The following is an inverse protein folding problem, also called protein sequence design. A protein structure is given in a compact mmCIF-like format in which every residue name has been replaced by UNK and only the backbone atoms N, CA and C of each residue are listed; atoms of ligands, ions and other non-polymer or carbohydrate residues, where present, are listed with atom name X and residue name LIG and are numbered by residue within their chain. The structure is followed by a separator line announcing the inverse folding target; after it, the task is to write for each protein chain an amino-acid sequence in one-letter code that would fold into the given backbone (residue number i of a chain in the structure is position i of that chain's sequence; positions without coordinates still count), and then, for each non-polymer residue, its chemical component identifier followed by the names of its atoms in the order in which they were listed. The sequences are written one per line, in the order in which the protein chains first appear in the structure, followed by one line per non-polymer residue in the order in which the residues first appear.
data_IF_562476961941
#
_entry.id   IF_562476961941
#
_cell.length_a   1.000
_cell.length_b   1.000
_cell.length_c   1.000
_cell.angle_alpha   90.00
_cell.angle_beta   90.00
_cell.angle_gamma   90.00
#
_symmetry.space_group_name_H-M   'P 1'
#
loop_
_entity.id
_entity.type
_entity.pdbx_description
1 polymer ?
#
# COMPACT_ATOMS: atom_id res chain seq x y z
N UNK A 1 -12.01 -2.05 -6.98
CA UNK A 1 -10.54 -1.99 -7.22
C UNK A 1 -10.16 -2.29 -5.77
N UNK A 2 -10.36 -1.29 -4.89
CA UNK A 2 -9.92 -1.19 -3.57
C UNK A 2 -11.03 -1.94 -2.66
N UNK A 3 -10.11 -3.06 -1.49
CA UNK A 3 -10.85 -4.64 -0.67
C UNK A 3 -11.82 -3.26 0.26
N UNK A 4 -10.93 -1.98 0.73
CA UNK A 4 -11.53 -1.20 1.30
C UNK A 4 -13.28 -0.83 1.38
N UNK A 5 -13.63 -0.99 0.56
CA UNK A 5 -14.78 -0.88 0.52
C UNK A 5 -15.84 -2.02 -0.63
N UNK A 6 -16.66 -2.55 0.05
CA UNK A 6 -17.57 -3.63 -0.21
C UNK A 6 -18.19 -3.30 -1.27
N UNK A 7 -19.37 -2.54 -1.57
CA UNK A 7 -20.43 -2.57 -2.11
C UNK A 7 -20.17 -1.83 -3.72
N UNK A 8 -21.36 -1.66 -4.36
CA UNK A 8 -21.05 -0.62 -5.85
C UNK A 8 -21.39 0.75 -5.12
N UNK A 9 -20.78 1.73 -6.09
CA UNK A 9 -21.00 3.07 -5.81
C UNK A 9 -22.30 3.35 -6.04
N UNK A 10 -22.55 4.71 -5.93
CA UNK A 10 -24.14 5.15 -6.13
C UNK A 10 -24.31 4.65 -7.69
N UNK A 11 -24.21 5.23 -8.50
CA UNK A 11 -24.05 4.81 -10.04
C UNK A 11 -23.90 3.96 -10.34
N UNK A 12 -23.04 3.44 -9.87
CA UNK A 12 -23.44 1.92 -10.19
C UNK A 12 -24.28 0.66 -9.49
N UNK A 13 -24.82 1.68 -8.42
CA UNK A 13 -26.15 0.75 -7.71
C UNK A 13 -27.62 0.94 -8.60
N UNK A 14 -27.65 2.57 -8.99
CA UNK A 14 -28.23 2.25 -9.93
C UNK A 14 -28.89 2.34 -11.49
N UNK A 15 -27.32 1.41 -11.97
CA UNK A 15 -26.83 0.64 -12.98
C UNK A 15 -27.55 -0.90 -13.05
N UNK A 16 -27.53 -1.47 -11.82
CA UNK A 16 -27.35 -2.46 -11.61
C UNK A 16 -28.87 -2.63 -11.61
N UNK A 17 -29.78 -1.84 -10.54
CA UNK A 17 -31.28 -1.81 -10.65
C UNK A 17 -32.00 -1.82 -11.79
N UNK A 18 -31.46 -0.38 -12.70
CA UNK A 18 -31.57 -0.78 -14.16
C UNK A 18 -31.90 -1.97 -14.55
N UNK A 19 -31.07 -2.18 -14.84
CA UNK A 19 -30.49 -4.07 -15.61
C UNK A 19 -31.22 -5.06 -15.05
N UNK A 20 -31.30 -5.14 -13.18
CA UNK A 20 -32.64 -5.88 -13.36
C UNK A 20 -34.31 -5.60 -13.61
N UNK A 21 -34.28 -4.45 -13.58
CA UNK A 21 -35.87 -4.11 -14.02
C UNK A 21 -36.18 -4.54 -15.38
N UNK A 22 -35.05 -4.44 -16.44
CA UNK A 22 -35.02 -5.24 -17.65
C UNK A 22 -34.95 -6.95 -17.71
N UNK A 23 -34.66 -7.49 -16.29
CA UNK A 23 -35.18 -8.79 -16.67
C UNK A 23 -33.31 -9.18 -16.72
N UNK A 24 -32.10 -8.34 -17.19
CA UNK A 24 -31.18 -8.69 -17.53
C UNK A 24 -30.24 -9.18 -16.26
N UNK A 25 -29.04 -10.26 -16.79
CA UNK A 25 -28.03 -10.39 -15.32
C UNK A 25 -27.13 -9.42 -15.88
N UNK A 26 -25.95 -9.10 -14.46
CA UNK A 26 -25.55 -8.26 -13.78
C UNK A 26 -24.43 -9.06 -13.50
N UNK A 27 -23.16 -8.68 -14.19
CA UNK A 27 -22.08 -9.73 -13.94
C UNK A 27 -21.28 -8.07 -13.22
N UNK A 28 -20.42 -8.41 -12.36
CA UNK A 28 -19.46 -7.52 -12.05
C UNK A 28 -17.69 -8.24 -11.50
N UNK A 29 -17.12 -6.79 -11.97
CA UNK A 29 -15.18 -7.45 -12.03
C UNK A 29 -14.67 -7.04 -10.67
N UNK A 30 -14.91 -8.56 -9.80
CA UNK A 30 -14.83 -8.02 -8.57
C UNK A 30 -13.07 -8.06 -7.95
N UNK A 31 -12.18 -8.45 -8.91
CA UNK A 31 -10.54 -8.33 -8.49
C UNK A 31 -10.61 -8.68 -7.10
N UNK A 32 -10.84 -9.62 -6.83
CA UNK A 32 -10.30 -10.86 -5.30
C UNK A 32 -8.49 -11.14 -5.55
N UNK A 33 -8.39 -11.55 -4.31
CA UNK A 33 -6.96 -12.01 -4.05
C UNK A 33 -6.20 -10.83 -3.63
N UNK A 34 -5.73 -10.35 -4.70
CA UNK A 34 -4.93 -9.00 -4.72
C UNK A 34 -5.44 -8.06 -5.59
N UNK A 35 -5.43 -6.92 -5.24
CA UNK A 35 -6.21 -5.67 -5.81
C UNK A 35 -5.05 -4.75 -6.64
N UNK A 36 -5.50 -4.05 -7.24
CA UNK A 36 -4.48 -2.72 -7.35
C UNK A 36 -3.91 -2.01 -6.08
N UNK A 37 -5.26 -2.04 -4.85
CA UNK A 37 -4.31 -1.94 -4.18
C UNK A 37 -3.67 -2.72 -3.29
N UNK A 38 -2.58 -2.76 -2.97
CA UNK A 38 -1.31 -3.31 -2.92
C UNK A 38 -1.29 -4.62 -3.72
N UNK A 39 -0.90 -4.47 -4.95
CA UNK A 39 -0.71 -5.10 -6.21
C UNK A 39 0.56 -5.92 -6.11
N UNK A 40 1.78 -5.18 -5.50
CA UNK A 40 3.25 -6.10 -4.86
C UNK A 40 3.05 -7.14 -3.84
N UNK A 41 1.81 -7.19 -3.35
CA UNK A 41 1.53 -8.38 -1.80
C UNK A 41 0.86 -9.94 -2.91
N UNK A 42 1.13 -10.59 -1.86
CA UNK A 42 0.40 -11.87 -2.74
C UNK A 42 -1.21 -11.97 -2.98
N UNK A 43 -1.61 -11.92 -1.91
CA UNK A 43 -3.06 -11.72 -1.61
C UNK A 43 -3.00 -10.89 -0.14
N UNK A 44 -4.42 -10.07 -0.32
CA UNK A 44 -4.92 -9.30 0.76
C UNK A 44 -5.31 -10.07 2.01
N UNK A 45 -4.91 -10.84 3.25
CA UNK A 45 -5.35 -11.70 4.57
C UNK A 45 -6.41 -10.75 5.07
N UNK A 46 -8.02 -10.44 4.60
CA UNK A 46 -8.78 -10.31 4.87
C UNK A 46 -10.18 -10.71 4.71
N UNK A 47 -10.54 -12.20 5.24
CA UNK A 47 -11.08 -12.72 4.57
C UNK A 47 -12.75 -12.40 4.78
N UNK A 48 -12.87 -11.49 6.12
CA UNK A 48 -13.98 -11.33 6.78
C UNK A 48 -14.58 -10.21 5.51
N UNK A 49 -14.05 -9.03 5.42
CA UNK A 49 -13.85 -7.98 4.38
C UNK A 49 -14.49 -8.72 3.26
N UNK A 50 -12.99 -9.55 2.82
CA UNK A 50 -13.81 -10.57 1.59
C UNK A 50 -15.27 -10.43 1.45
N UNK A 51 -15.12 -11.34 2.46
CA UNK A 51 -17.24 -12.66 2.40
C UNK A 51 -18.22 -11.59 2.68
N UNK A 52 -17.84 -10.19 3.52
CA UNK A 52 -18.78 -8.80 3.15
C UNK A 52 -19.02 -8.35 1.69
N UNK A 53 -17.88 -8.41 1.02
CA UNK A 53 -18.23 -7.98 -0.43
C UNK A 53 -18.95 -8.62 -0.88
N UNK A 54 -18.75 -10.05 -0.84
CA UNK A 54 -19.73 -11.04 -1.99
C UNK A 54 -20.89 -10.74 -1.61
N UNK A 55 -21.50 -11.03 0.21
CA UNK A 55 -22.80 -11.01 0.94
C UNK A 55 -23.07 -9.64 0.38
N UNK A 56 -22.31 -8.24 -0.03
CA UNK A 56 -22.98 -7.04 -0.33
C UNK A 56 -23.19 -6.99 -2.30
N UNK A 57 -22.25 -7.48 -2.69
CA UNK A 57 -22.30 -7.88 -4.18
C UNK A 57 -24.34 -8.82 -4.54
N UNK A 58 -24.36 -9.69 -3.72
CA UNK A 58 -25.43 -10.34 -3.92
C UNK A 58 -26.67 -10.04 -3.45
N UNK A 59 -26.76 -8.79 -2.00
CA UNK A 59 -27.90 -7.68 -1.75
C UNK A 59 -28.04 -7.06 -3.25
N UNK A 60 -27.17 -6.51 -3.64
CA UNK A 60 -27.47 -5.60 -5.19
C UNK A 60 -27.88 -6.10 -5.86
N UNK A 61 -27.54 -7.43 -6.17
CA UNK A 61 -28.39 -8.17 -7.49
C UNK A 61 -27.91 -9.04 -8.70
N UNK A 62 -26.12 -8.68 -8.33
CA UNK A 62 -24.83 -9.01 -8.54
C UNK A 62 -25.34 -10.30 -9.14
N UNK A 63 -25.11 -10.82 -10.42
CA UNK A 63 -25.68 -12.50 -10.68
C UNK A 63 -24.45 -13.12 -10.68
N UNK A 64 -22.99 -12.60 -10.81
CA UNK A 64 -21.84 -13.18 -11.01
C UNK A 64 -20.29 -12.41 -10.88
N UNK A 65 -19.16 -13.07 -10.83
CA UNK A 65 -18.07 -12.10 -10.69
C UNK A 65 -17.10 -12.53 -11.32
N UNK A 66 -16.55 -11.72 -12.25
CA UNK A 66 -15.23 -11.86 -12.55
C UNK A 66 -14.09 -11.56 -11.40
N UNK A 67 -13.77 -12.81 -11.14
CA UNK A 67 -12.43 -12.61 -9.63
C UNK A 67 -10.99 -12.24 -10.21
N UNK A 68 -10.47 -12.39 -11.29
CA UNK A 68 -9.00 -12.36 -11.99
C UNK A 68 -8.86 -11.65 -13.19
N UNK A 69 -8.59 -10.21 -13.33
CA UNK A 69 -8.12 -9.86 -14.74
C UNK A 69 -6.93 -9.64 -15.44
N UNK A 70 -6.54 -9.29 -14.13
CA UNK A 70 -5.14 -8.70 -14.29
C UNK A 70 -4.36 -9.15 -13.10
N UNK A 71 -5.08 -8.83 -11.81
CA UNK A 71 -4.00 -9.37 -10.50
C UNK A 71 -4.72 -10.63 -9.62
N UNK A 72 -3.63 -11.38 -8.75
CA UNK A 72 -4.16 -12.23 -7.67
C UNK A 72 -3.79 -13.39 -8.53
N UNK A 73 -3.31 -13.97 -9.27
CA UNK A 73 -2.90 -15.43 -9.88
C UNK A 73 -1.98 -16.21 -8.63
N UNK A 74 -2.03 -15.73 -7.36
CA UNK A 74 -1.20 -16.25 -6.53
C UNK A 74 -1.54 -17.39 -5.87
N UNK A 75 -1.74 -18.33 -5.90
CA UNK A 75 -2.49 -19.53 -4.86
C UNK A 75 -2.47 -18.96 -3.19
N UNK A 76 -3.78 -19.09 -2.96
CA UNK A 76 -3.68 -18.56 -1.32
C UNK A 76 -5.36 -18.83 -1.09
N UNK A 77 -5.40 -18.88 0.59
CA UNK A 77 -6.39 -19.38 0.90
C UNK A 77 -7.78 -18.88 0.80
N UNK A 78 -7.48 -17.02 0.53
CA UNK A 78 -8.84 -16.73 0.01
C UNK A 78 -9.61 -16.59 -1.06
N UNK A 79 -8.99 -17.49 -2.29
CA UNK A 79 -9.27 -18.08 -3.85
C UNK A 79 -10.14 -19.63 -2.79
N UNK A 80 -9.73 -19.83 -1.87
CA UNK A 80 -10.41 -21.08 -1.65
C UNK A 80 -11.97 -20.92 -0.47
N UNK A 81 -11.60 -19.60 -0.11
CA UNK A 81 -12.64 -18.86 0.54
C UNK A 81 -13.24 -18.57 -0.23
N UNK A 82 -13.16 -17.95 -1.63
CA UNK A 82 -14.08 -17.56 -2.66
C UNK A 82 -14.97 -18.82 -3.25
N UNK A 83 -14.20 -19.95 -3.51
CA UNK A 83 -14.44 -21.31 -4.17
C UNK A 83 -15.94 -21.53 -3.68
N UNK A 84 -15.26 -21.96 -1.85
CA UNK A 84 -16.70 -22.22 -1.68
C UNK A 84 -17.72 -21.00 -1.65
N UNK A 85 -17.61 -20.00 -1.32
CA UNK A 85 -18.73 -19.35 -0.96
C UNK A 85 -19.51 -18.81 -2.80
N UNK A 86 -18.97 -19.60 -3.65
CA UNK A 86 -19.99 -19.41 -5.17
C UNK A 86 -20.73 -20.23 -4.61
N UNK A 87 -21.04 -21.60 -3.83
CA UNK A 87 -21.79 -22.58 -3.62
C UNK A 87 -23.28 -21.89 -2.98
N UNK A 88 -24.51 -22.31 -3.67
CA UNK A 88 -25.66 -22.25 -3.25
C UNK A 88 -26.23 -22.93 -1.08
N UNK A 89 -24.95 -24.24 -1.28
CA UNK A 89 -25.21 -24.53 -0.11
C UNK A 89 -23.86 -24.59 0.80
N UNK A 90 -23.02 -23.55 0.57
CA UNK A 90 -21.67 -23.44 1.58
C UNK A 90 -22.46 -23.24 2.35
N UNK A 91 -20.67 -24.00 3.71
CA UNK A 91 -20.83 -23.83 4.77
C UNK A 91 -20.55 -22.02 5.31
N UNK A 92 -21.16 -22.16 6.37
CA UNK A 92 -20.48 -20.72 6.91
C UNK A 92 -19.24 -20.26 6.85
N UNK A 93 -19.05 -19.14 6.36
CA UNK A 93 -17.66 -18.17 6.17
C UNK A 93 -16.71 -18.42 7.41
N UNK A 94 -17.38 -18.55 8.82
CA UNK A 94 -16.64 -18.53 9.97
C UNK A 94 -15.89 -20.12 10.02
N UNK A 95 -17.04 -21.53 9.42
CA UNK A 95 -16.61 -22.94 9.71
C UNK A 95 -15.68 -22.80 8.93
N UNK A 96 -15.48 -22.26 7.28
CA UNK A 96 -14.55 -22.66 6.78
C UNK A 96 -12.93 -21.89 7.29
N UNK A 97 -13.17 -20.28 7.06
CA UNK A 97 -12.09 -19.91 8.06
C UNK A 97 -11.72 -20.72 9.08
N UNK A 98 -12.35 -20.87 10.05
CA UNK A 98 -11.91 -22.00 11.46
C UNK A 98 -11.19 -23.14 10.79
N UNK A 99 -11.31 -24.13 9.59
CA UNK A 99 -10.67 -25.07 8.96
C UNK A 99 -9.94 -24.86 8.63
N UNK A 100 -9.78 -23.81 7.36
CA UNK A 100 -8.77 -22.92 6.87
C UNK A 100 -7.57 -23.17 8.45
N UNK A 101 -7.71 -22.11 9.24
CA UNK A 101 -6.91 -21.68 10.63
C UNK A 101 -6.05 -22.72 11.06
N UNK A 102 -6.94 -24.10 11.51
CA UNK A 102 -6.65 -25.02 11.98
C UNK A 102 -5.38 -25.70 10.82
N UNK A 103 -5.89 -25.51 9.26
CA UNK A 103 -5.10 -26.56 8.51
C UNK A 103 -3.20 -25.78 8.21
N UNK A 104 -3.77 -24.40 8.30
CA UNK A 104 -2.16 -23.45 8.22
C UNK A 104 -1.31 -23.36 9.30
N UNK A 105 -2.30 -23.19 10.55
CA UNK A 105 -1.45 -23.07 11.70
C UNK A 105 -1.31 -24.10 12.81
N UNK A 106 -2.60 -25.00 12.74
CA UNK A 106 -2.38 -26.20 13.64
C UNK A 106 -3.64 -26.06 14.26
N UNK A 107 -3.54 -27.24 14.83
CA UNK A 107 -4.65 -27.45 16.01
C UNK A 107 -4.28 -26.33 17.52
N UNK A 108 -5.54 -25.88 17.62
CA UNK A 108 -5.75 -25.14 18.72
C UNK A 108 -5.47 -23.61 18.62
N UNK A 109 -5.09 -22.91 17.22
CA UNK A 109 -4.91 -21.84 16.67
C UNK A 109 -5.91 -21.07 15.81
N UNK A 110 -6.81 -22.03 16.13
CA UNK A 110 -8.46 -21.34 15.69
C UNK A 110 -8.99 -19.89 16.28
N UNK A 111 -8.86 -19.85 17.35
CA UNK A 111 -9.05 -18.02 17.85
C UNK A 111 -8.17 -16.91 17.40
N UNK A 112 -7.02 -17.64 17.63
CA UNK A 112 -6.27 -16.55 17.31
C UNK A 112 -5.73 -16.02 16.29
N UNK A 113 -5.75 -17.17 14.92
CA UNK A 113 -6.11 -16.42 13.79
C UNK A 113 -7.71 -16.27 12.92
N UNK A 114 -8.38 -16.36 13.74
CA UNK A 114 -9.84 -15.95 13.45
C UNK A 114 -9.86 -14.68 14.20
N UNK A 115 -9.44 -13.75 15.26
CA UNK A 115 -9.15 -12.83 16.00
C UNK A 115 -7.80 -12.01 15.07
N UNK A 116 -6.83 -12.56 14.72
CA UNK A 116 -6.03 -11.62 13.48
C UNK A 116 -6.89 -11.16 12.13
N UNK A 117 -7.61 -12.13 11.53
CA UNK A 117 -8.38 -11.65 10.47
C UNK A 117 -9.63 -10.53 10.70
N UNK A 118 -9.78 -11.09 11.71
CA UNK A 118 -10.71 -10.04 11.83
C UNK A 118 -10.08 -8.50 11.89
N UNK A 119 -8.86 -8.41 12.91
CA UNK A 119 -8.35 -7.23 13.01
C UNK A 119 -7.57 -6.80 11.72
N UNK A 120 -6.70 -7.62 10.84
CA UNK A 120 -6.73 -7.10 9.50
C UNK A 120 -7.89 -6.88 8.59
N UNK A 121 -9.37 -7.49 8.74
CA UNK A 121 -10.51 -6.89 7.89
C UNK A 121 -10.92 -5.77 7.99
N UNK A 122 -10.68 -5.28 9.47
CA UNK A 122 -10.98 -3.48 10.12
C UNK A 122 -10.07 -3.12 9.42
N UNK A 123 -8.71 -3.24 9.53
CA UNK A 123 -7.86 -2.08 9.57
C UNK A 123 -7.51 -1.73 7.82
N UNK A 124 -7.84 -2.51 6.75
CA UNK A 124 -7.60 -2.38 5.51
C UNK A 124 -8.91 -1.25 5.37
N UNK A 125 -10.31 -0.96 6.02
CA UNK A 125 -11.09 -0.21 5.74
C UNK A 125 -10.53 1.12 6.17
N UNK A 126 -9.33 1.12 7.23
CA UNK A 126 -8.86 2.49 7.89
C UNK A 126 -8.22 3.24 6.08
N UNK A 127 -7.45 2.20 5.34
CA UNK A 127 -6.49 2.49 4.18
C UNK A 127 -7.25 3.45 3.12
N UNK A 128 -6.65 4.75 3.10
CA UNK A 128 -7.39 5.59 2.37
C UNK A 128 -6.91 6.06 0.69
N UNK A 129 -5.46 5.11 0.89
CA UNK A 129 -5.09 5.18 -0.43
C UNK A 129 -5.36 3.86 -1.27
N UNK A 130 -6.54 4.29 -2.48
CA UNK A 130 -7.67 3.50 -2.91
C UNK A 130 -6.88 2.88 -4.65
N UNK A 131 -5.81 3.15 -4.49
CA UNK A 131 -5.54 3.05 -6.07
C UNK A 131 -4.02 2.51 -6.26
N UNK A 132 -3.13 1.80 -7.79
CA UNK A 132 -2.17 1.23 -8.41
C UNK A 132 -1.13 2.46 -8.30
N UNK A 133 -1.52 2.97 -6.54
CA UNK A 133 -0.46 4.22 -6.44
C UNK A 133 1.06 3.73 -5.78
N UNK A 134 2.50 4.33 -5.75
CA UNK A 134 3.68 4.37 -4.83
C UNK A 134 3.11 3.28 -3.99
N UNK A 135 2.20 4.10 -3.18
CA UNK A 135 2.48 4.09 -1.25
C UNK A 135 1.99 2.27 -1.33
N UNK A 136 0.94 1.85 -1.48
CA UNK A 136 0.09 0.85 -1.21
C UNK A 136 1.24 -0.45 -1.86
N UNK A 137 1.65 0.05 -2.88
CA UNK A 137 2.70 -1.02 -3.95
C UNK A 137 3.92 -1.03 -3.53
N UNK A 138 4.71 0.04 -3.33
CA UNK A 138 5.71 0.16 -3.30
C UNK A 138 6.94 1.63 -2.40
N UNK A 139 6.08 2.11 -1.11
CA UNK A 139 6.45 2.98 -0.19
C UNK A 139 7.82 2.09 0.44
N UNK A 140 7.28 0.88 0.91
CA UNK A 140 8.74 0.19 1.57
C UNK A 140 10.06 0.25 0.86
N UNK A 141 9.75 0.57 -0.54
CA UNK A 141 11.20 0.38 -1.21
C UNK A 141 11.18 1.96 -1.84
N UNK A 142 10.43 2.85 -1.53
CA UNK A 142 10.78 4.32 -1.98
C UNK A 142 11.82 4.87 -1.43
N UNK A 143 12.13 5.74 -1.96
CA UNK A 143 13.51 6.87 -1.25
C UNK A 143 12.65 7.65 -0.60
N UNK A 144 13.53 8.43 0.65
CA UNK A 144 13.26 9.22 1.01
C UNK A 144 14.14 10.40 0.55
N UNK A 145 14.23 11.50 -0.39
CA UNK A 145 14.92 12.04 -0.68
C UNK A 145 15.11 13.63 0.13
N UNK A 146 16.19 13.63 0.39
CA UNK A 146 16.35 15.24 0.73
C UNK A 146 17.17 16.23 -0.41
N UNK A 147 17.93 15.63 -0.66
CA UNK A 147 18.69 16.74 -1.68
C UNK A 147 18.38 15.75 -3.11
N UNK A 148 18.22 16.06 -4.19
CA UNK A 148 18.56 15.99 -5.57
C UNK A 148 19.56 14.59 -5.45
N UNK A 149 18.98 13.44 -6.26
CA UNK A 149 19.73 12.08 -6.64
C UNK A 149 20.40 12.93 -8.17
N UNK A 150 21.86 11.74 -8.37
CA UNK A 150 22.63 11.68 -9.63
C UNK A 150 21.54 10.70 -10.29
N UNK A 151 21.29 11.32 -11.30
CA UNK A 151 20.69 9.96 -12.33
C UNK A 151 21.53 9.20 -12.92
N UNK A 152 20.94 7.49 -12.52
CA UNK A 152 21.54 6.27 -12.42
C UNK A 152 22.14 6.05 -14.18
N UNK A 153 20.78 6.57 -14.78
CA UNK A 153 20.04 6.26 -16.26
C UNK A 153 20.81 7.30 -17.18
N UNK A 154 20.72 7.42 -18.48
CA UNK A 154 21.17 8.32 -19.51
C UNK A 154 20.23 9.55 -19.39
N UNK A 155 20.17 10.58 -19.45
CA UNK A 155 19.57 11.45 -19.61
C UNK A 155 19.54 12.11 -21.01
N UNK A 156 18.26 12.41 -21.56
CA UNK A 156 18.30 13.23 -22.95
C UNK A 156 18.14 15.14 -22.34
N UNK A 157 18.85 15.63 -21.25
CA UNK A 157 18.61 17.09 -21.08
C UNK A 157 18.75 17.94 -22.19
N UNK A 158 20.20 17.81 -22.73
CA UNK A 158 21.21 18.13 -23.89
C UNK A 158 20.77 17.44 -25.29
N UNK A 159 20.09 17.21 -25.27
CA UNK A 159 19.90 16.16 -27.29
C UNK A 159 18.73 17.60 -27.70
N UNK A 160 18.72 17.48 -28.75
CA UNK A 160 17.84 18.09 -30.15
C UNK A 160 16.24 17.55 -29.53
N UNK A 161 16.31 16.77 -28.85
CA UNK A 161 14.85 15.95 -28.41
C UNK A 161 14.86 16.25 -26.54
N UNK A 162 13.49 16.69 -26.42
CA UNK A 162 12.69 17.33 -25.32
C UNK A 162 11.79 16.05 -24.85
N UNK A 163 12.70 15.63 -23.78
CA UNK A 163 12.26 14.39 -22.91
C UNK A 163 11.18 14.92 -21.90
N UNK A 164 11.10 16.16 -21.85
CA UNK A 164 9.99 16.05 -21.04
C UNK A 164 8.42 16.10 -21.49
N UNK A 165 8.62 16.58 -23.09
CA UNK A 165 7.31 16.53 -24.40
C UNK A 165 7.36 14.89 -24.46
N UNK A 166 8.19 14.26 -24.58
CA UNK A 166 7.91 12.73 -25.10
C UNK A 166 7.48 11.70 -23.89
N UNK A 167 7.22 12.04 -22.48
CA UNK A 167 6.34 12.01 -21.60
C UNK A 167 4.92 11.03 -21.74
N UNK A 168 4.69 11.17 -23.15
CA UNK A 168 3.21 10.82 -23.92
C UNK A 168 2.67 9.48 -23.18
N UNK A 169 1.60 9.81 -22.73
CA UNK A 169 0.80 8.59 -21.75
C UNK A 169 1.04 7.35 -22.06
N UNK A 170 1.37 7.01 -23.68
CA UNK A 170 1.10 5.53 -24.37
C UNK A 170 3.39 5.04 -24.40
N UNK A 171 3.83 6.17 -24.71
CA UNK A 171 4.76 5.87 -25.42
C UNK A 171 6.09 6.58 -24.87
N UNK A 172 6.15 7.64 -23.55
CA UNK A 172 7.36 7.72 -23.12
C UNK A 172 8.22 7.09 -22.01
N UNK A 173 9.39 7.12 -21.84
CA UNK A 173 10.20 6.55 -20.95
C UNK A 173 9.66 6.78 -19.55
N UNK A 174 8.96 5.41 -19.03
CA UNK A 174 8.48 5.71 -17.98
C UNK A 174 8.94 5.09 -16.80
N UNK A 175 10.96 5.11 -16.84
CA UNK A 175 11.38 4.79 -16.04
C UNK A 175 11.62 6.01 -15.08
N UNK A 176 11.65 6.60 -13.72
CA UNK A 176 12.49 7.05 -12.64
C UNK A 176 14.13 7.10 -12.77
N UNK A 177 14.50 7.94 -13.13
CA UNK A 177 15.97 7.70 -13.64
C UNK A 177 17.23 7.96 -12.37
N UNK A 178 15.83 8.42 -11.14
CA UNK A 178 16.86 8.70 -10.14
C UNK A 178 16.74 7.27 -9.05
N UNK A 179 16.27 6.22 -9.31
CA UNK A 179 16.00 5.31 -8.29
C UNK A 179 15.49 3.95 -9.10
N UNK A 180 16.34 3.00 -8.94
CA UNK A 180 16.52 1.76 -9.10
C UNK A 180 15.29 0.78 -10.36
N UNK A 181 15.41 1.15 -11.46
CA UNK A 181 14.84 0.29 -12.68
C UNK A 181 13.17 0.23 -12.25
N UNK A 182 12.49 0.95 -11.15
CA UNK A 182 10.86 1.10 -11.49
C UNK A 182 10.30 1.89 -11.62
N UNK A 183 9.10 1.50 -12.33
CA UNK A 183 7.88 2.59 -13.12
C UNK A 183 8.06 3.34 -12.06
N UNK A 184 7.52 4.99 -13.18
CA UNK A 184 7.71 6.17 -12.32
C UNK A 184 7.00 6.31 -11.51
N UNK A 185 5.33 6.16 -12.11
CA UNK A 185 4.38 5.91 -11.08
C UNK A 185 4.61 5.36 -10.42
N UNK A 186 5.36 4.39 -9.34
CA UNK A 186 5.79 3.44 -8.01
C UNK A 186 6.68 4.03 -7.79
N UNK A 187 7.29 5.49 -8.26
CA UNK A 187 8.28 5.72 -7.33
C UNK A 187 7.64 7.38 -6.87
N UNK A 188 8.24 7.59 -5.13
CA UNK A 188 7.76 9.12 -4.87
C UNK A 188 9.15 9.99 -5.18
N UNK A 189 8.91 10.79 -6.07
CA UNK A 189 10.00 11.73 -6.35
C UNK A 189 9.68 13.36 -6.25
N UNK A 190 10.18 13.91 -4.63
CA UNK A 190 9.78 15.29 -4.56
C UNK A 190 9.96 16.07 -5.44
N UNK A 191 9.29 17.55 -5.33
CA UNK A 191 9.26 18.86 -6.52
C UNK A 191 10.32 19.85 -5.71
N UNK A 192 11.88 19.51 -6.08
CA UNK A 192 12.52 20.20 -5.59
C UNK A 192 12.63 21.65 -5.77
N UNK A 193 12.20 21.86 -6.79
CA UNK A 193 11.57 23.45 -6.63
C UNK A 193 10.90 24.41 -5.91
N UNK A 194 10.23 23.50 -4.73
CA UNK A 194 9.44 23.77 -3.65
C UNK A 194 8.24 24.38 -3.67
N UNK A 195 7.83 24.98 -5.16
CA UNK A 195 6.72 25.40 -5.71
C UNK A 195 5.69 24.84 -5.66
N UNK A 196 5.65 23.43 -4.88
CA UNK A 196 4.08 22.60 -4.65
C UNK A 196 4.60 21.48 -3.77
N UNK A 197 3.90 21.52 -2.48
CA UNK A 197 3.93 19.64 -1.67
C UNK A 197 3.40 18.47 -2.39
N UNK A 198 4.24 18.11 -2.73
CA UNK A 198 3.85 16.62 -3.13
C UNK A 198 3.07 15.61 -2.61
N UNK A 199 3.19 15.80 -1.20
CA UNK A 199 2.49 14.88 0.20
C UNK A 199 1.24 15.15 -0.29
N UNK A 200 1.18 16.73 -0.07
CA UNK A 200 -0.33 17.53 0.13
C UNK A 200 -1.46 16.91 -1.37
N UNK A 201 -0.57 16.62 -2.56
CA UNK A 201 -0.95 16.70 -3.85
C UNK A 201 -1.17 14.85 -3.63
N UNK A 202 -0.30 13.82 -3.35
CA UNK A 202 -0.80 12.81 -3.46
C UNK A 202 -1.91 12.27 -2.33
N UNK A 203 -1.86 12.88 -1.59
CA UNK A 203 -3.21 12.62 -0.42
C UNK A 203 -4.42 13.27 -1.12
N UNK A 204 -4.86 14.32 -1.60
CA UNK A 204 -5.97 14.63 -2.81
C UNK A 204 -5.82 13.55 -3.37
N UNK A 205 -4.93 13.11 -4.10
CA UNK A 205 -5.16 12.33 -5.49
C UNK A 205 -5.92 11.06 -4.96
N UNK A 206 -5.21 10.57 -4.48
CA UNK A 206 -5.62 9.20 -4.09
C UNK A 206 -6.64 8.49 -2.99
N UNK A 207 -6.81 9.65 -2.14
CA UNK A 207 -7.96 9.61 -1.48
C UNK A 207 -9.46 9.79 -2.37
N UNK A 208 -9.10 10.16 -3.54
CA UNK A 208 -10.43 10.45 -4.34
C UNK A 208 -10.87 11.91 -3.91
N UNK A 209 -10.78 12.37 -2.71
CA UNK A 209 -11.13 13.90 -2.22
C UNK A 209 -10.84 14.81 -3.57
N UNK A 210 -9.75 15.15 -3.71
CA UNK A 210 -9.58 15.97 -4.62
C UNK A 210 -9.85 16.27 -5.75
N UNK A 211 -10.76 14.67 -6.67
CA UNK A 211 -11.47 14.79 -7.39
C UNK A 211 -13.59 15.24 -7.19
N UNK A 212 -13.86 14.99 -6.07
CA UNK A 212 -15.02 15.51 -5.51
C UNK A 212 -15.34 17.04 -5.16
N UNK A 213 -14.37 17.61 -3.84
CA UNK A 213 -14.49 18.51 -3.15
C UNK A 213 -14.06 20.04 -4.09
N UNK A 214 -14.70 20.77 -3.94
CA UNK A 214 -13.94 22.23 -4.37
C UNK A 214 -12.47 22.51 -4.08
N UNK A 215 -12.17 23.01 -5.12
CA UNK A 215 -10.53 23.13 -5.06
C UNK A 215 -10.20 24.45 -3.81
N UNK A 216 -11.51 25.13 -3.84
CA UNK A 216 -11.26 26.74 -2.62
C UNK A 216 -11.16 25.87 -1.32
N UNK A 217 -12.44 24.93 -0.85
CA UNK A 217 -11.88 24.17 0.12
C UNK A 217 -10.73 23.42 0.28
N UNK A 218 -10.27 23.30 -0.36
CA UNK A 218 -8.95 21.72 -0.24
C UNK A 218 -7.61 22.93 0.07
N UNK A 219 -7.60 24.16 -0.48
CA UNK A 219 -6.70 25.47 -0.17
C UNK A 219 -6.78 25.58 1.00
N UNK A 220 -8.04 25.71 1.66
CA UNK A 220 -8.63 25.44 3.21
C UNK A 220 -8.18 25.04 4.16
N UNK A 221 -8.53 23.47 3.59
CA UNK A 221 -8.05 22.36 4.23
C UNK A 221 -7.33 21.15 3.96
N UNK A 222 -6.21 21.30 4.68
CA UNK A 222 -5.41 20.22 4.22
C UNK A 222 -6.12 18.80 4.34
N UNK A 223 -5.70 18.00 3.31
CA UNK A 223 -6.38 16.69 3.08
C UNK A 223 -4.94 15.65 4.02
N UNK A 224 -3.64 16.01 3.98
CA UNK A 224 -2.39 15.02 4.13
C UNK A 224 -2.96 15.09 5.71
N UNK A 225 -2.82 15.53 6.43
CA UNK A 225 -3.25 15.20 8.40
C UNK A 225 -4.25 14.15 8.25
N UNK A 226 -5.32 14.04 7.65
CA UNK A 226 -6.48 13.18 7.91
C UNK A 226 -6.29 12.07 7.43
N UNK A 227 -5.45 12.02 6.30
CA UNK A 227 -4.95 10.76 5.33
C UNK A 227 -4.01 10.02 6.12
N UNK A 228 -2.70 10.64 6.51
CA UNK A 228 -1.89 10.22 7.88
C UNK A 228 -2.48 9.78 8.61
N UNK A 229 -3.16 10.48 9.53
CA UNK A 229 -4.14 9.71 10.54
C UNK A 229 -4.87 8.20 9.93
N UNK A 230 -5.49 8.41 8.93
CA UNK A 230 -6.41 7.31 8.58
C UNK A 230 -5.13 5.85 8.37
N UNK A 231 -3.76 5.85 7.69
CA UNK A 231 -2.61 4.90 7.52
C UNK A 231 -2.48 4.75 8.90
N UNK A 232 -1.90 5.33 9.80
CA UNK A 232 -1.36 5.02 10.86
C UNK A 232 -2.72 4.41 12.12
N UNK A 233 -3.87 4.77 11.38
CA UNK A 233 -5.23 3.49 12.30
C UNK A 233 -5.07 2.47 11.48
N UNK A 234 -4.93 2.31 10.05
CA UNK A 234 -5.09 0.77 9.37
C UNK A 234 -3.66 0.25 10.38
N UNK A 235 -2.40 0.88 10.47
CA UNK A 235 -0.89 0.09 10.26
C UNK A 235 -1.12 -0.18 12.11
N UNK A 236 -2.13 0.35 13.16
CA UNK A 236 -1.61 -0.14 14.67
C UNK A 236 -2.75 -0.65 14.63
N UNK A 237 -4.50 -1.28 13.76
CA UNK A 237 -5.04 -1.95 13.58
C UNK A 237 -4.45 -3.68 13.33
N UNK A 238 -3.69 -2.97 11.67
CA UNK A 238 -2.78 -4.87 11.29
C UNK A 238 -1.84 -4.89 12.52
N UNK A 239 -1.38 -4.16 13.47
CA UNK A 239 -0.44 -4.90 14.22
C UNK A 239 -1.00 -5.34 15.27
N UNK A 240 -2.32 -5.05 15.80
CA UNK A 240 -3.51 -5.81 16.66
C UNK A 240 -3.53 -6.98 16.63
N UNK A 241 -4.01 -7.03 15.41
CA UNK A 241 -3.94 -8.78 14.52
C UNK A 241 -2.77 -9.21 14.03
N UNK A 242 -1.83 -8.95 13.82
CA UNK A 242 -0.05 -9.48 14.09
C UNK A 242 0.34 -10.09 15.65
N UNK A 243 -0.01 -9.64 16.28
CA UNK A 243 0.28 -10.07 17.76
C UNK A 243 -0.18 -11.52 17.98
N UNK A 244 -1.76 -11.72 18.26
CA UNK A 244 -2.18 -13.00 18.28
C UNK A 244 -1.88 -14.17 16.54
N UNK A 245 -1.38 -13.50 15.66
CA UNK A 245 -0.82 -13.84 14.22
C UNK A 245 0.45 -14.78 14.33
N UNK A 246 1.45 -14.00 14.95
CA UNK A 246 2.59 -14.26 15.01
C UNK A 246 2.74 -15.58 16.45
N UNK A 247 2.01 -15.33 17.79
CA UNK A 247 1.74 -16.36 18.81
C UNK A 247 1.03 -17.74 18.10
N UNK A 248 0.09 -17.93 17.31
CA UNK A 248 -0.35 -18.33 16.37
C UNK A 248 0.78 -19.55 15.28
N UNK A 249 1.93 -18.26 14.86
CA UNK A 249 2.63 -19.20 14.04
C UNK A 249 3.66 -19.91 14.80
N UNK A 250 4.39 -19.56 16.02
CA UNK A 250 5.25 -19.44 16.81
C UNK A 250 4.67 -21.09 17.79
N UNK A 251 3.43 -21.37 18.18
CA UNK A 251 2.65 -22.54 18.74
C UNK A 251 2.63 -23.59 17.49
N UNK A 252 2.86 -23.03 16.25
CA UNK A 252 2.32 -23.88 15.21
C UNK A 252 3.32 -25.27 15.77
N UNK A 253 2.84 -26.53 14.96
CA UNK A 253 3.42 -27.89 15.18
C UNK A 253 4.73 -27.25 14.42
N UNK A 254 5.87 -27.96 13.85
CA UNK A 254 6.83 -27.78 13.70
C UNK A 254 6.85 -28.41 11.95
N UNK A 255 5.71 -29.36 11.84
CA UNK A 255 5.82 -28.79 10.17
C UNK A 255 4.97 -28.30 9.40
N UNK A 256 4.00 -27.28 10.16
CA UNK A 256 3.19 -26.51 9.66
C UNK A 256 4.12 -24.78 10.01
N UNK A 257 5.09 -24.57 10.85
CA UNK A 257 5.54 -23.27 11.21
C UNK A 257 6.02 -22.16 10.33
N UNK A 258 6.71 -22.99 8.92
CA UNK A 258 7.11 -22.75 8.39
C UNK A 258 6.21 -21.71 7.49
N UNK A 259 4.73 -22.60 6.93
CA UNK A 259 4.30 -21.96 6.36
C UNK A 259 3.10 -20.71 7.23
N UNK A 260 2.78 -20.90 8.23
CA UNK A 260 2.69 -20.16 9.31
C UNK A 260 3.27 -19.25 9.32
N UNK A 261 4.65 -18.94 9.60
CA UNK A 261 5.34 -17.88 9.45
C UNK A 261 5.43 -16.80 7.96
N UNK A 262 5.03 -18.04 6.99
CA UNK A 262 4.88 -16.98 5.50
C UNK A 262 3.68 -15.96 5.45
N UNK A 263 2.99 -16.80 6.32
CA UNK A 263 1.41 -15.82 6.74
C UNK A 263 1.62 -14.82 6.98
N UNK A 264 2.37 -14.45 8.16
CA UNK A 264 2.85 -13.67 9.11
C UNK A 264 3.40 -12.44 8.70
N UNK A 265 4.19 -13.19 7.49
CA UNK A 265 5.16 -11.81 6.43
C UNK A 265 4.49 -11.01 5.78
N UNK A 266 3.51 -12.14 4.98
CA UNK A 266 2.98 -11.29 4.00
C UNK A 266 1.95 -10.03 4.73
N UNK A 267 1.28 -10.09 6.00
CA UNK A 267 0.38 -8.83 6.77
C UNK A 267 1.79 -8.26 7.40
N UNK A 268 2.84 -8.60 8.10
CA UNK A 268 3.85 -7.80 8.39
C UNK A 268 4.42 -6.87 7.10
N UNK A 269 4.47 -7.54 6.59
CA UNK A 269 4.90 -6.58 5.29
C UNK A 269 4.10 -5.28 4.61
N UNK A 270 2.42 -5.63 4.65
CA UNK A 270 1.28 -4.80 4.65
C UNK A 270 1.31 -3.31 5.55
N UNK A 271 1.84 -3.58 6.95
CA UNK A 271 1.77 -2.90 7.75
C UNK A 271 2.75 -1.81 7.88
N UNK A 272 3.95 -2.72 7.47
CA UNK A 272 5.27 -1.53 6.98
C UNK A 272 5.04 -0.96 5.75
N UNK A 273 3.82 -1.27 4.75
CA UNK A 273 4.01 -0.39 3.79
C UNK A 273 2.86 0.11 3.95
N UNK A 274 2.53 0.07 4.97
CA UNK A 274 1.37 1.74 5.13
C UNK A 274 2.19 2.71 6.32
N UNK A 275 3.04 2.13 7.10
CA UNK A 275 4.01 3.08 7.83
C UNK A 275 4.64 3.62 7.11
N UNK A 276 5.38 2.78 5.81
CA UNK A 276 6.28 3.69 4.67
C UNK A 276 5.73 4.66 4.28
N UNK A 277 4.65 4.38 3.66
CA UNK A 277 3.68 5.73 3.03
C UNK A 277 3.59 6.81 4.42
N UNK A 278 2.58 6.52 4.96
CA UNK A 278 3.17 7.53 6.46
C UNK A 278 4.44 8.35 6.42
N UNK A 279 6.04 7.56 6.57
CA UNK A 279 7.06 8.49 6.80
C UNK A 279 7.41 8.96 5.52
N UNK A 280 7.34 8.55 3.74
CA UNK A 280 7.38 9.12 2.95
C UNK A 280 6.76 10.70 3.18
N UNK A 281 5.40 10.73 3.27
CA UNK A 281 4.03 11.56 3.30
C UNK A 281 4.59 12.93 4.25
N UNK A 282 4.94 12.68 5.62
CA UNK A 282 5.50 13.39 6.83
C UNK A 282 6.91 13.86 6.00
N UNK A 283 7.90 13.07 5.63
CA UNK A 283 9.41 13.58 5.63
C UNK A 283 9.17 14.16 4.52
N UNK A 284 8.01 14.37 3.18
CA UNK A 284 8.56 15.52 2.13
C UNK A 284 7.38 16.57 2.80
N UNK A 285 6.50 16.62 3.42
CA UNK A 285 5.61 17.97 4.21
C UNK A 285 6.80 18.62 4.79
N UNK A 286 7.27 17.75 6.19
CA UNK A 286 8.75 18.44 6.47
C UNK A 286 9.75 19.05 5.37
N UNK A 287 9.67 18.49 4.40
CA UNK A 287 10.91 18.85 3.43
C UNK A 287 10.76 20.45 2.84
N UNK A 288 8.84 20.61 2.67
CA UNK A 288 8.42 21.38 1.74
C UNK A 288 8.79 22.64 2.85
N UNK A 289 8.02 22.33 4.40
CA UNK A 289 8.12 22.99 4.91
C UNK A 289 9.62 23.76 5.57
N UNK A 290 10.56 23.07 5.69
CA UNK A 290 11.78 23.27 5.84
C UNK A 290 12.20 24.97 5.12
N UNK A 291 12.09 24.84 3.71
CA UNK A 291 12.04 25.80 2.76
C UNK A 291 11.37 27.03 2.71
N UNK A 292 10.21 26.74 3.70
CA UNK A 292 8.99 28.17 3.43
C UNK A 292 9.39 28.66 4.72
N UNK A 293 9.55 28.03 6.00
CA UNK A 293 9.80 28.78 6.94
C UNK A 293 10.61 30.09 7.17
N UNK A 294 10.30 31.41 7.12
CA UNK A 294 10.36 32.19 7.51
C UNK A 294 11.87 31.90 8.75
N UNK A 295 12.63 32.75 8.40
CA UNK A 295 13.77 32.73 10.12
C UNK A 295 13.27 32.99 11.61
N UNK A 296 12.22 33.11 11.89
CA UNK A 296 11.59 33.27 13.03
C UNK A 296 11.15 32.35 14.01
N UNK A 297 10.65 31.02 13.30
CA UNK A 297 9.70 30.31 14.22
C UNK A 297 11.25 28.96 14.14
N UNK A 298 11.78 29.16 15.35
CA UNK A 298 12.30 28.19 16.32
C UNK A 298 11.50 27.13 16.80
N UNK A 299 10.68 27.20 16.89
CA UNK A 299 9.57 25.99 17.70
C UNK A 299 9.15 24.55 17.19
N UNK A 300 9.69 24.37 15.97
CA UNK A 300 9.52 23.25 15.54
C UNK A 300 10.44 22.68 14.89
N UNK A 301 11.14 21.55 16.10
CA UNK A 301 12.30 20.88 15.75
C UNK A 301 12.37 19.82 14.30
N UNK A 302 12.22 20.36 13.20
CA UNK A 302 11.94 19.62 11.78
C UNK A 302 12.99 18.76 11.31
N UNK A 303 14.23 19.05 11.59
CA UNK A 303 15.38 18.44 11.23
C UNK A 303 15.09 17.34 12.20
N UNK A 304 15.01 17.73 13.34
CA UNK A 304 15.23 16.58 14.64
C UNK A 304 13.75 15.39 14.14
N UNK A 305 12.46 16.17 13.66
CA UNK A 305 11.71 14.82 13.60
C UNK A 305 11.97 13.85 12.31
N UNK A 306 12.51 15.32 10.88
CA UNK A 306 13.18 14.13 9.73
C UNK A 306 14.17 13.33 10.25
N UNK A 307 15.36 13.29 11.25
CA UNK A 307 16.02 12.43 11.57
C UNK A 307 15.44 11.25 12.33
N UNK A 308 14.30 11.13 12.89
CA UNK A 308 13.44 10.15 13.99
C UNK A 308 12.81 9.39 12.54
N UNK A 309 12.21 10.15 11.80
CA UNK A 309 11.45 9.21 10.96
C UNK A 309 12.61 8.50 9.91
N UNK A 310 13.80 9.31 9.69
CA UNK A 310 15.06 8.43 8.79
C UNK A 310 15.42 6.74 9.31
N UNK A 311 15.60 7.23 11.13
CA UNK A 311 15.68 6.21 11.83
C UNK A 311 14.98 5.14 11.70
N UNK A 312 13.56 5.64 11.98
CA UNK A 312 12.63 4.74 12.06
C UNK A 312 12.36 3.79 10.51
N UNK A 313 12.60 4.59 9.63
CA UNK A 313 12.58 4.21 8.56
C UNK A 313 13.36 3.23 7.79
N UNK A 314 15.11 3.43 8.28
CA UNK A 314 15.71 2.55 8.24
C UNK A 314 15.54 1.18 8.59
N UNK A 315 15.22 0.81 10.46
CA UNK A 315 14.82 -0.18 10.81
C UNK A 315 13.23 -1.14 10.21
N UNK A 316 12.91 -0.40 9.34
CA UNK A 316 11.51 -0.58 9.17
C UNK A 316 12.14 -1.39 7.52
N UNK A 317 13.07 -1.10 6.81
CA UNK A 317 13.33 -1.04 5.59
C UNK A 317 14.00 -2.33 6.05
N UNK A 318 14.96 -2.46 6.92
CA UNK A 318 15.47 -3.68 7.42
C UNK A 318 15.43 -4.80 7.54
N UNK A 319 13.87 -4.76 7.77
CA UNK A 319 12.73 -5.39 8.18
C UNK A 319 12.42 -6.13 7.37
N UNK A 320 12.20 -5.17 6.14
CA UNK A 320 11.46 -5.29 5.04
C UNK A 320 12.24 -6.04 4.13
N UNK A 321 13.78 -6.18 4.58
CA UNK A 321 14.67 -6.44 3.24
C UNK A 321 14.58 -8.15 3.83
N UNK A 322 15.14 -8.42 5.38
CA UNK A 322 14.88 -9.99 5.48
C UNK A 322 13.43 -10.76 4.83
N UNK A 323 12.21 -9.88 5.07
CA UNK A 323 10.63 -10.55 4.69
C UNK A 323 11.18 -10.95 3.52
N UNK A 324 11.79 -9.89 2.41
CA UNK A 324 11.32 -10.23 0.76
C UNK A 324 12.49 -11.21 0.45
N UNK A 325 13.44 -11.36 1.22
CA UNK A 325 14.52 -12.53 1.38
C UNK A 325 14.03 -14.08 1.11
N UNK A 326 12.98 -13.76 2.40
CA UNK A 326 12.68 -15.35 2.58
C UNK A 326 10.80 -15.57 1.68
N UNK A 327 10.26 -14.81 0.71
CA UNK A 327 9.84 -14.53 0.33
C UNK A 327 9.51 -13.58 -0.97
N UNK A 328 9.79 -14.55 -2.43
CA UNK A 328 9.58 -14.12 -3.78
C UNK A 328 8.50 -13.57 -3.92
N UNK A 329 7.32 -13.78 -3.60
CA UNK A 329 5.88 -13.43 -3.67
C UNK A 329 5.41 -11.79 -3.43
N UNK A 330 6.58 -11.41 -2.91
CA UNK A 330 6.72 -9.85 -2.55
C UNK A 330 7.34 -8.69 -3.27
N UNK A 331 6.98 -7.86 -3.43
CA UNK A 331 7.46 -7.26 -4.61
C UNK A 331 7.06 -7.77 -5.93
N UNK A 332 6.59 -8.84 -6.59
CA UNK A 332 6.35 -9.01 -7.57
C UNK A 332 5.01 -8.85 -8.48
N UNK A 333 4.61 -7.69 -8.95
CA UNK A 333 3.25 -7.69 -9.53
C UNK A 333 3.22 -8.14 -10.92
N UNK A 334 2.13 -8.31 -11.11
CA UNK A 334 1.45 -9.09 -12.80
C UNK A 334 2.09 -8.43 -14.16
N UNK A 335 1.70 -7.29 -14.21
CA UNK A 335 1.83 -6.23 -15.04
C UNK A 335 3.30 -5.45 -15.49
N UNK A 336 3.96 -5.13 -14.04
CA UNK A 336 5.36 -4.49 -13.65
C UNK A 336 6.25 -5.45 -13.29
N UNK A 337 6.22 -6.96 -13.31
CA UNK A 337 7.00 -7.75 -12.83
C UNK A 337 7.84 -7.07 -11.47
N UNK A 338 8.60 -7.53 -10.76
CA UNK A 338 8.81 -7.10 -9.23
C UNK A 338 9.12 -5.31 -9.41
N UNK A 339 8.54 -4.98 -8.59
CA UNK A 339 8.45 -3.51 -8.31
C UNK A 339 9.48 -3.17 -7.45
N UNK A 340 10.08 -3.91 -6.76
CA UNK A 340 11.23 -3.49 -5.64
C UNK A 340 11.65 -5.77 -5.62
N UNK A 341 13.01 -5.30 -4.91
CA UNK A 341 13.75 -6.58 -4.78
C UNK A 341 14.58 -5.80 -3.72
N UNK A 342 15.06 -7.53 -3.11
CA UNK A 342 15.99 -7.41 -1.99
C UNK A 342 17.30 -5.91 -2.38
N UNK A 343 17.30 -5.90 -3.82
CA UNK A 343 18.62 -4.85 -3.91
C UNK A 343 18.11 -3.70 -4.03
N UNK A 344 16.91 -2.94 -4.54
CA UNK A 344 16.39 -2.12 -4.26
C UNK A 344 16.28 -1.86 -2.66
N UNK A 345 15.63 -2.40 -1.89
CA UNK A 345 15.74 -2.09 -0.45
C UNK A 345 16.79 -2.15 0.33
N UNK A 346 18.31 -2.65 -0.21
CA UNK A 346 19.20 -2.18 -0.13
C UNK A 346 19.99 -0.60 -0.84
N UNK A 347 19.31 -0.67 -1.64
CA UNK A 347 19.44 0.49 -2.04
C UNK A 347 18.48 2.10 -1.42
N UNK A 348 17.50 1.62 -0.84
CA UNK A 348 16.67 2.52 0.25
C UNK A 348 17.66 2.67 1.40
N UNK A 349 17.54 1.41 2.10
CA UNK A 349 18.92 1.66 3.10
C UNK A 349 20.46 2.44 3.30
N UNK A 350 20.82 2.31 2.15
CA UNK A 350 21.89 3.08 1.55
C UNK A 350 22.05 4.59 1.61
N UNK A 351 20.50 4.98 0.63
CA UNK A 351 20.40 6.44 1.02
C UNK A 351 19.80 7.32 2.23
N UNK A 352 18.84 6.41 2.80
CA UNK A 352 18.45 6.41 4.01
C UNK A 352 19.61 7.08 5.14
N UNK A 353 20.71 6.32 5.32
CA UNK A 353 22.33 6.14 5.91
C UNK A 353 22.65 7.99 5.54
N UNK A 354 22.90 7.71 4.07
CA UNK A 354 23.48 8.90 2.96
C UNK A 354 22.65 10.06 3.89
N UNK A 355 21.71 10.09 3.86
CA UNK A 355 20.33 11.23 4.08
C UNK A 355 20.77 11.58 5.44
N UNK A 356 20.73 10.60 6.23
CA UNK A 356 20.51 10.78 7.97
C UNK A 356 21.81 11.21 8.79
N UNK A 357 23.19 10.49 7.93
CA UNK A 357 24.66 10.76 8.45
C UNK A 357 25.16 12.18 7.96
N UNK A 358 25.06 12.09 6.47
CA UNK A 358 25.93 13.15 5.65
C UNK A 358 24.90 14.66 5.16
N UNK A 359 23.45 14.60 4.73
CA UNK A 359 22.97 15.88 4.02
C UNK A 359 22.49 16.28 4.69
N UNK A 360 21.12 15.57 5.66
CA UNK A 360 20.78 16.26 7.00
C UNK A 360 21.67 17.13 7.87
N UNK A 361 22.65 16.64 8.46
CA UNK A 361 23.80 16.96 8.84
C UNK A 361 24.78 18.52 8.59
N UNK A 362 24.86 18.60 7.13
CA UNK A 362 25.48 19.11 6.40
C UNK A 362 24.87 21.01 5.85
N UNK A 363 23.67 20.03 5.99
CA UNK A 363 22.31 21.38 5.63
C UNK A 363 22.55 22.04 7.29
N UNK A 364 22.31 22.15 8.35
CA UNK A 364 22.13 21.88 9.60
C UNK A 364 23.63 23.16 9.77
N UNK A 365 25.04 22.43 9.32
CA UNK A 365 26.24 23.49 9.20
C UNK A 365 26.24 24.41 8.22
N UNK A 366 24.81 24.77 7.31
CA UNK A 366 24.87 25.32 5.80
C UNK A 366 24.09 26.89 6.91
N UNK A 367 23.44 26.24 7.39
CA UNK A 367 22.27 27.11 7.97
C UNK A 367 22.36 27.69 9.65
N UNK A 368 23.72 27.47 10.24
CA UNK A 368 24.73 27.65 11.44
C UNK A 368 25.29 28.80 10.70
#
# INVERSE_FOLDING_TARGET
YSISQVGPAEVAAGQIEEAKSRGMKVYCKADCFATWQFGTIPYLPCPQQWQRRYDTLAEYGVDGTLETWSNGYKPNFIAELRAWSAWSDSPPSEDILRSIARREFGAGSEDLVMDAWEHFSRAIQYVPDTGPSMGTNNAVANPLFFEPAEPRIMMLDHSWWDEQKWSHRITGHKMNPYWPYTHARMVFYPDFTNRSNRAEQYARTWSGIGQIEDPEKLNENRVLPVFNKHLLLAADEFEKGLLPYRQAALSAPESKREGAMKEVMVAEQIRNMLLSLNAILEFEDLRFRLVHLEADDPSENILGRMKEILRDEIERTERSLVIAERDSRLGYECEQDYVYTPYVLREKIRLLKDTLNDQVPSYEKREE
#
